data_IF_767667653127
#
_entry.id   IF_767667653127
#
_cell.length_a   1.000
_cell.length_b   1.000
_cell.length_c   1.000
_cell.angle_alpha   90.00
_cell.angle_beta   90.00
_cell.angle_gamma   90.00
#
_symmetry.space_group_name_H-M   'P 1'
#
loop_
_entity.id
_entity.type
_entity.pdbx_description
1 polymer ?
#
# COMPACT_ATOMS: atom_id res chain seq x y z
N UNK A 1 10.73 -11.68 22.20
CA UNK A 1 11.47 -12.86 21.03
C UNK A 1 12.11 -11.88 20.34
N UNK A 2 13.44 -12.11 19.89
CA UNK A 2 14.23 -11.74 18.61
C UNK A 2 14.92 -12.70 17.89
N UNK A 3 15.16 -11.80 16.81
CA UNK A 3 16.04 -12.44 15.45
C UNK A 3 16.71 -13.51 15.81
N UNK A 4 17.13 -14.37 14.87
CA UNK A 4 17.63 -15.30 14.69
C UNK A 4 19.49 -15.26 14.73
N UNK A 5 20.57 -15.47 15.15
CA UNK A 5 21.70 -15.20 15.05
C UNK A 5 21.89 -15.41 13.18
N UNK A 6 21.57 -15.86 12.26
CA UNK A 6 21.80 -16.38 11.34
C UNK A 6 20.70 -14.86 10.27
N UNK A 7 19.80 -14.35 11.01
CA UNK A 7 19.03 -13.50 10.39
C UNK A 7 19.87 -12.00 10.64
N UNK A 8 19.92 -11.77 11.93
CA UNK A 8 21.28 -10.51 12.06
C UNK A 8 22.24 -10.99 11.42
N UNK A 9 23.02 -11.84 11.12
CA UNK A 9 24.38 -12.14 10.16
C UNK A 9 23.99 -11.70 8.56
N UNK A 10 22.79 -11.74 8.10
CA UNK A 10 22.28 -11.43 6.62
C UNK A 10 21.53 -10.40 6.70
N UNK A 11 21.03 -9.79 7.59
CA UNK A 11 20.86 -8.03 7.69
C UNK A 11 21.94 -7.36 7.73
N UNK A 12 23.14 -7.69 8.62
CA UNK A 12 24.40 -6.83 8.24
C UNK A 12 25.24 -6.79 6.88
N UNK A 13 24.95 -7.76 5.98
CA UNK A 13 25.15 -7.72 4.79
C UNK A 13 24.84 -6.82 4.11
N UNK A 14 25.88 -6.79 2.80
CA UNK A 14 25.32 -5.46 2.14
C UNK A 14 24.29 -5.65 1.37
N UNK A 15 24.02 -6.63 0.84
CA UNK A 15 22.73 -7.17 0.35
C UNK A 15 21.83 -7.01 0.60
N UNK A 16 21.11 -7.57 2.15
CA UNK A 16 20.03 -7.10 3.08
C UNK A 16 20.04 -5.92 3.80
N UNK A 17 20.93 -5.14 3.74
CA UNK A 17 21.08 -3.84 4.40
C UNK A 17 19.58 -2.51 3.82
N UNK A 18 19.48 -2.96 2.52
CA UNK A 18 17.89 -2.45 2.43
C UNK A 18 17.05 -2.86 3.19
N UNK A 19 16.63 -4.12 3.10
CA UNK A 19 15.70 -4.94 3.67
C UNK A 19 15.36 -4.33 5.03
N UNK A 20 16.92 -4.33 5.78
CA UNK A 20 16.71 -4.38 6.89
C UNK A 20 15.97 -2.81 7.67
N UNK A 21 16.24 -1.63 6.53
CA UNK A 21 15.63 -0.31 6.56
C UNK A 21 14.56 -0.54 6.55
N UNK A 22 13.73 -0.76 5.45
CA UNK A 22 12.24 -1.57 5.33
C UNK A 22 11.94 -1.93 6.43
N UNK A 23 12.40 -2.93 6.98
CA UNK A 23 11.72 -3.30 8.36
C UNK A 23 11.40 -2.57 9.83
N UNK A 24 12.32 -1.20 9.85
CA UNK A 24 11.91 -0.31 10.45
C UNK A 24 10.74 0.65 9.98
N UNK A 25 10.33 0.75 9.38
CA UNK A 25 9.21 0.82 8.63
C UNK A 25 7.50 -0.28 9.21
N UNK A 26 7.87 -1.07 9.58
CA UNK A 26 6.76 -2.11 9.63
C UNK A 26 6.46 -1.86 11.38
N UNK A 27 4.96 -2.22 11.76
CA UNK A 27 4.83 -2.23 13.06
C UNK A 27 5.04 -3.14 14.17
N UNK A 28 5.54 -4.47 13.29
CA UNK A 28 6.24 -5.36 14.00
C UNK A 28 7.54 -5.91 13.85
N UNK A 29 8.29 -5.91 15.10
CA UNK A 29 9.78 -5.65 14.51
C UNK A 29 9.92 -7.81 13.77
N UNK A 30 11.05 -8.01 13.33
CA UNK A 30 11.42 -9.09 12.62
C UNK A 30 11.86 -10.15 14.09
N UNK A 31 11.43 -11.65 14.01
CA UNK A 31 11.61 -12.08 14.87
C UNK A 31 11.89 -13.38 14.04
N UNK A 32 12.60 -14.41 15.04
CA UNK A 32 13.01 -15.65 14.40
C UNK A 32 12.17 -17.13 13.86
N UNK A 33 10.79 -16.45 13.71
CA UNK A 33 9.65 -17.50 13.29
C UNK A 33 9.02 -17.04 12.32
N UNK A 34 9.41 -15.56 11.69
CA UNK A 34 9.56 -15.19 10.36
C UNK A 34 9.87 -15.61 9.13
N UNK A 35 10.89 -16.43 9.94
CA UNK A 35 11.99 -17.08 8.65
C UNK A 35 11.68 -18.54 8.17
N UNK A 36 12.10 -19.12 7.49
CA UNK A 36 12.24 -20.31 6.72
C UNK A 36 13.13 -21.16 7.82
N UNK A 37 13.05 -22.60 8.25
CA UNK A 37 13.94 -23.22 8.96
C UNK A 37 15.13 -23.90 7.80
N UNK A 38 15.75 -24.52 7.94
CA UNK A 38 17.04 -25.03 7.57
C UNK A 38 16.22 -26.56 6.36
N UNK A 39 15.35 -26.97 7.64
CA UNK A 39 14.22 -28.03 7.02
C UNK A 39 13.68 -27.76 5.95
N UNK A 40 12.51 -26.48 6.60
CA UNK A 40 11.26 -26.25 5.21
C UNK A 40 12.42 -25.77 3.95
N UNK A 41 13.66 -25.41 4.05
CA UNK A 41 14.13 -25.31 2.71
C UNK A 41 14.35 -26.22 1.79
N UNK A 42 15.17 -27.21 2.44
CA UNK A 42 15.45 -28.47 2.06
C UNK A 42 13.83 -28.95 1.70
N UNK A 43 13.02 -29.38 2.60
CA UNK A 43 11.29 -29.90 2.54
C UNK A 43 10.98 -28.67 0.45
N UNK A 44 11.10 -27.63 0.67
CA UNK A 44 11.08 -27.26 -0.54
C UNK A 44 12.15 -27.30 -1.73
N UNK A 45 12.86 -27.35 -1.74
CA UNK A 45 13.70 -27.83 -2.83
C UNK A 45 13.06 -29.11 -3.11
N UNK A 46 12.98 -30.10 -1.82
CA UNK A 46 12.30 -31.54 -2.93
C UNK A 46 11.13 -31.42 -3.36
N UNK A 47 10.14 -30.55 -2.81
CA UNK A 47 8.79 -30.48 -3.29
C UNK A 47 9.15 -29.76 -4.96
N UNK A 48 10.13 -29.18 -5.00
CA UNK A 48 10.30 -28.05 -6.44
C UNK A 48 10.94 -29.04 -7.70
N UNK A 49 11.99 -29.95 -6.58
CA UNK A 49 12.75 -31.48 -7.36
C UNK A 49 14.10 -30.56 -8.20
N UNK A 50 14.07 -29.01 -7.25
CA UNK A 50 15.31 -28.56 -7.89
C UNK A 50 16.19 -27.66 -6.40
N UNK A 51 17.63 -27.29 -6.24
CA UNK A 51 18.31 -25.98 -5.69
C UNK A 51 17.25 -25.16 -5.54
N UNK A 52 17.32 -24.55 -4.65
CA UNK A 52 16.55 -22.66 -4.40
C UNK A 52 17.85 -21.94 -5.44
N UNK A 53 17.60 -20.66 -5.72
CA UNK A 53 18.68 -19.58 -6.29
C UNK A 53 19.11 -18.99 -4.44
N UNK A 54 20.52 -19.11 -4.77
CA UNK A 54 21.13 -18.59 -3.04
C UNK A 54 20.51 -17.81 -2.46
N UNK A 55 20.14 -16.27 -2.82
CA UNK A 55 19.63 -15.23 -2.40
C UNK A 55 18.14 -15.78 -2.50
N UNK A 56 17.66 -16.43 -3.39
CA UNK A 56 15.87 -16.78 -2.82
C UNK A 56 15.88 -17.58 -1.23
N UNK A 57 17.06 -18.48 -1.12
CA UNK A 57 17.30 -19.28 0.24
C UNK A 57 17.29 -18.08 1.86
N UNK A 58 17.93 -17.06 0.76
CA UNK A 58 18.39 -16.39 2.23
C UNK A 58 17.14 -15.46 2.44
N UNK A 59 16.11 -14.93 0.98
CA UNK A 59 15.19 -14.27 1.35
C UNK A 59 14.19 -15.19 2.14
N UNK A 60 13.76 -16.46 2.48
CA UNK A 60 12.81 -17.09 3.02
C UNK A 60 13.81 -17.52 4.44
N UNK A 61 14.97 -17.54 4.35
CA UNK A 61 15.52 -17.57 5.96
C UNK A 61 15.14 -15.92 6.62
N UNK A 62 14.72 -15.19 5.76
CA UNK A 62 15.04 -13.77 6.34
C UNK A 62 13.32 -13.74 6.42
N UNK A 63 12.85 -13.82 5.97
CA UNK A 63 10.76 -13.09 6.04
C UNK A 63 10.25 -14.50 4.99
N UNK A 64 10.11 -15.78 5.45
CA UNK A 64 9.22 -16.38 4.31
C UNK A 64 8.04 -16.86 4.93
N UNK A 65 7.80 -16.97 6.29
CA UNK A 65 6.48 -16.94 6.85
C UNK A 65 5.57 -15.34 7.17
N UNK A 66 6.50 -14.60 7.19
CA UNK A 66 6.10 -12.95 7.09
C UNK A 66 5.48 -11.93 6.05
N UNK A 67 5.46 -13.13 4.61
CA UNK A 67 5.30 -12.29 3.47
C UNK A 67 3.79 -12.31 3.01
N UNK A 68 3.19 -10.63 3.25
CA UNK A 68 1.95 -11.06 2.71
C UNK A 68 1.55 -10.29 1.43
N UNK A 69 0.55 -11.33 0.79
CA UNK A 69 0.21 -10.60 -0.20
C UNK A 69 -0.35 -9.26 -0.14
N UNK A 70 -0.70 -8.35 -0.94
CA UNK A 70 -0.62 -6.91 -0.77
C UNK A 70 -0.64 -6.46 -2.21
N UNK A 71 -0.02 -5.25 -2.78
CA UNK A 71 -0.40 -5.44 -4.40
C UNK A 71 -0.06 -6.42 -5.10
N UNK A 72 1.66 -6.58 -4.72
CA UNK A 72 1.52 -7.84 -5.51
C UNK A 72 1.88 -8.71 -4.77
N UNK A 73 2.13 -9.93 -5.23
CA UNK A 73 2.12 -11.00 -4.64
C UNK A 73 3.60 -11.71 -4.71
N UNK A 74 4.36 -12.03 -3.04
CA UNK A 74 6.05 -12.26 -3.20
C UNK A 74 5.37 -13.96 -3.32
N UNK A 75 6.36 -14.63 -3.78
CA UNK A 75 6.27 -15.87 -3.68
C UNK A 75 6.27 -16.22 -1.94
N UNK A 76 5.96 -17.11 -1.69
CA UNK A 76 5.88 -17.63 -0.55
C UNK A 76 6.28 -19.23 -0.59
N UNK A 77 7.07 -20.08 0.58
CA UNK A 77 7.45 -21.57 0.61
C UNK A 77 6.27 -22.53 0.88
N UNK A 78 4.90 -22.31 0.12
CA UNK A 78 4.20 -22.85 -0.21
C UNK A 78 3.16 -22.81 -1.87
N UNK A 79 4.19 -20.95 -1.93
CA UNK A 79 3.55 -20.94 -3.61
C UNK A 79 4.65 -20.65 -4.59
N UNK A 80 5.77 -20.64 -3.74
CA UNK A 80 6.34 -20.74 -4.75
C UNK A 80 6.25 -21.98 -6.09
N UNK A 81 6.35 -21.99 -7.42
CA UNK A 81 6.12 -22.75 -8.61
C UNK A 81 7.91 -22.88 -9.16
N UNK A 82 7.50 -24.19 -10.42
CA UNK A 82 8.77 -23.93 -10.69
C UNK A 82 8.57 -24.32 -12.45
N UNK A 83 8.93 -23.72 -13.49
CA UNK A 83 8.70 -23.36 -14.81
C UNK A 83 10.23 -24.09 -15.13
N UNK A 84 10.70 -25.08 -15.96
CA UNK A 84 11.61 -26.07 -16.42
C UNK A 84 13.05 -25.22 -15.25
N UNK A 85 14.24 -24.89 -15.45
CA UNK A 85 14.45 -24.69 -14.22
C UNK A 85 14.79 -23.45 -13.28
N UNK A 86 13.54 -22.64 -13.91
CA UNK A 86 13.48 -21.09 -13.28
C UNK A 86 12.12 -21.58 -12.29
N UNK A 87 12.67 -20.76 -11.13
CA UNK A 87 11.13 -20.63 -10.17
C UNK A 87 10.57 -19.23 -10.12
N UNK A 88 9.75 -18.98 -9.62
CA UNK A 88 8.66 -18.51 -9.56
C UNK A 88 8.78 -17.66 -7.72
N UNK A 89 9.08 -15.92 -8.41
CA UNK A 89 9.65 -15.40 -6.79
C UNK A 89 8.31 -14.69 -6.89
N UNK A 90 7.76 -13.29 -7.56
CA UNK A 90 7.10 -12.32 -7.15
C UNK A 90 5.89 -12.26 -8.74
N UNK A 91 4.32 -11.96 -8.69
CA UNK A 91 3.70 -11.79 -9.14
C UNK A 91 2.35 -10.45 -8.97
N UNK A 92 2.44 -9.84 -10.32
CA UNK A 92 1.78 -9.27 -10.37
C UNK A 92 0.55 -9.56 -9.85
N UNK A 93 -0.45 -8.77 -9.04
CA UNK A 93 -2.17 -8.86 -8.88
C UNK A 93 -2.99 -9.22 -9.79
N UNK A 94 -2.80 -8.42 -10.91
CA UNK A 94 -3.46 -8.48 -12.53
C UNK A 94 -3.11 -9.74 -12.93
N UNK A 95 -1.81 -10.28 -13.04
CA UNK A 95 -1.51 -11.21 -13.83
C UNK A 95 -0.40 -10.48 -14.87
N UNK A 96 -0.03 -9.13 -15.09
CA UNK A 96 0.41 -8.72 -15.88
C UNK A 96 1.97 -9.13 -16.14
N UNK A 97 2.39 -9.27 -15.38
CA UNK A 97 3.94 -9.56 -15.07
C UNK A 97 4.45 -10.43 -14.01
N UNK A 98 5.67 -11.12 -14.13
CA UNK A 98 5.86 -12.16 -13.47
C UNK A 98 7.51 -12.51 -13.32
N UNK A 99 8.15 -11.97 -12.47
CA UNK A 99 9.28 -12.55 -12.21
C UNK A 99 10.09 -13.70 -11.42
N UNK A 100 10.55 -14.46 -12.45
CA UNK A 100 11.49 -15.89 -12.62
C UNK A 100 12.69 -15.60 -12.54
N UNK A 101 13.51 -16.50 -11.76
CA UNK A 101 15.05 -16.34 -11.06
C UNK A 101 15.78 -17.93 -11.69
N UNK A 102 16.40 -18.11 -12.64
CA UNK A 102 16.85 -18.88 -12.90
C UNK A 102 17.82 -19.86 -11.68
N UNK A 103 18.57 -20.81 -12.06
CA UNK A 103 19.56 -21.32 -10.89
C UNK A 103 20.50 -20.45 -10.65
N UNK A 104 21.26 -20.49 -8.97
CA UNK A 104 22.51 -19.95 -8.92
C UNK A 104 22.72 -19.07 -7.74
N UNK A 105 23.78 -18.27 -7.31
CA UNK A 105 23.81 -17.72 -5.70
C UNK A 105 22.88 -16.72 -6.20
N UNK A 106 23.21 -15.29 -6.98
CA UNK A 106 22.49 -14.32 -6.74
C UNK A 106 22.47 -13.94 -8.54
N UNK A 107 21.23 -14.98 -9.46
CA UNK A 107 21.04 -14.72 -10.90
C UNK A 107 20.57 -13.39 -11.36
N UNK A 108 20.73 -13.25 -12.27
CA UNK A 108 19.95 -12.48 -13.47
C UNK A 108 18.58 -12.65 -13.23
N UNK A 109 17.87 -12.09 -13.17
CA UNK A 109 16.24 -12.30 -13.73
C UNK A 109 15.68 -11.37 -14.61
N UNK A 110 14.73 -12.01 -15.34
CA UNK A 110 14.13 -11.50 -16.67
C UNK A 110 12.22 -11.18 -15.68
N UNK A 111 11.73 -10.36 -16.35
CA UNK A 111 10.67 -10.20 -15.84
C UNK A 111 9.72 -10.46 -17.32
N UNK A 112 8.98 -11.56 -16.47
CA UNK A 112 8.09 -11.93 -17.99
C UNK A 112 6.31 -11.04 -18.09
N UNK A 113 6.41 -10.34 -19.14
CA UNK A 113 4.86 -9.46 -19.47
C UNK A 113 5.50 -8.36 -19.45
N UNK A 114 6.38 -7.58 -19.35
CA UNK A 114 7.19 -6.43 -19.03
C UNK A 114 8.74 -5.87 -19.81
N UNK A 115 8.75 -5.24 -20.12
CA UNK A 115 9.95 -4.38 -20.78
C UNK A 115 10.85 -3.94 -19.22
N UNK A 116 11.47 -4.58 -18.62
CA UNK A 116 12.69 -4.24 -17.57
C UNK A 116 14.14 -4.58 -17.98
N UNK A 117 15.17 -3.66 -17.69
CA UNK A 117 16.50 -4.03 -18.02
C UNK A 117 16.42 -5.25 -16.87
N UNK A 118 17.73 -6.28 -17.43
CA UNK A 118 18.03 -6.71 -16.38
C UNK A 118 18.85 -6.58 -14.97
N UNK A 119 17.99 -7.25 -14.03
CA UNK A 119 18.97 -7.44 -12.73
C UNK A 119 19.04 -8.52 -11.68
N UNK A 120 19.70 -8.56 -10.89
CA UNK A 120 20.18 -9.37 -9.89
C UNK A 120 18.82 -9.86 -9.14
N UNK A 121 18.82 -10.76 -8.91
CA UNK A 121 17.70 -11.21 -7.66
C UNK A 121 17.51 -10.61 -6.54
N UNK A 122 18.47 -10.37 -5.81
CA UNK A 122 18.65 -9.46 -4.85
C UNK A 122 17.98 -7.94 -4.77
N UNK A 123 18.27 -7.24 -6.16
CA UNK A 123 18.09 -6.06 -6.65
C UNK A 123 16.50 -5.78 -6.80
N UNK A 124 15.96 -7.17 -7.19
CA UNK A 124 14.94 -7.03 -7.46
C UNK A 124 14.09 -7.10 -6.19
N UNK A 125 14.42 -8.62 -5.31
CA UNK A 125 13.42 -8.45 -4.05
C UNK A 125 13.53 -7.32 -3.35
N UNK A 126 14.96 -6.46 -2.91
CA UNK A 126 14.89 -5.70 -2.04
C UNK A 126 14.03 -4.27 -2.77
N UNK A 127 13.68 -4.41 -3.84
CA UNK A 127 13.49 -3.10 -4.71
C UNK A 127 11.88 -2.97 -4.92
N UNK A 128 11.17 -4.58 -4.88
CA UNK A 128 9.66 -4.77 -5.36
C UNK A 128 9.23 -4.25 -3.48
N UNK A 129 9.97 -5.09 -2.28
CA UNK A 129 9.89 -4.37 -1.51
C UNK A 129 9.52 -3.38 -0.62
N UNK A 130 10.64 -2.82 -0.70
CA UNK A 130 10.40 -1.14 -0.92
C UNK A 130 9.04 -0.49 -1.92
N UNK A 131 8.93 -0.72 -3.16
CA UNK A 131 7.96 -0.29 -3.99
C UNK A 131 6.33 -0.88 -3.15
N UNK A 132 6.37 -1.90 -3.11
CA UNK A 132 4.78 -2.05 -2.44
C UNK A 132 4.46 -1.58 -0.90
N UNK A 133 5.84 -1.60 0.00
CA UNK A 133 5.57 -0.66 1.33
C UNK A 133 5.12 0.52 0.78
N UNK A 134 5.60 1.33 -0.43
CA UNK A 134 5.71 2.28 -0.32
C UNK A 134 4.07 2.73 -1.20
N UNK A 135 3.71 2.03 -1.63
CA UNK A 135 2.41 1.83 -2.39
C UNK A 135 1.39 1.32 -1.20
N UNK A 136 1.80 0.39 -0.64
CA UNK A 136 0.88 0.48 0.74
C UNK A 136 0.73 1.79 1.42
N UNK A 137 1.62 2.47 1.72
CA UNK A 137 1.91 4.10 2.20
C UNK A 137 0.86 4.73 1.88
N UNK A 138 1.40 4.78 0.54
CA UNK A 138 0.45 6.20 -0.62
C UNK A 138 -0.72 5.83 -0.78
N UNK A 139 -1.55 4.45 -0.86
CA UNK A 139 -2.72 4.24 -0.91
C UNK A 139 -3.78 4.53 0.18
N UNK A 140 -2.67 4.31 1.21
CA UNK A 140 -3.51 4.24 2.81
C UNK A 140 -3.92 2.67 3.12
N UNK A 141 -3.31 1.86 2.62
CA UNK A 141 -3.64 0.57 3.25
C UNK A 141 -2.95 -0.15 4.35
N UNK A 142 -1.93 0.64 4.81
CA UNK A 142 -0.81 0.63 6.10
C UNK A 142 -0.37 -0.75 5.50
N UNK A 143 -0.34 -1.85 4.89
CA UNK A 143 0.52 -3.00 4.58
C UNK A 143 1.36 -3.03 3.31
N UNK A 144 2.68 -3.25 3.98
CA UNK A 144 3.59 -3.94 2.58
C UNK A 144 3.89 -5.20 2.75
N UNK A 145 4.62 -6.01 2.18
CA UNK A 145 4.89 -7.29 1.93
C UNK A 145 5.34 -8.25 3.39
N UNK A 146 5.64 -7.65 3.94
CA UNK A 146 6.37 -7.48 5.93
C UNK A 146 4.90 -7.58 6.46
N UNK A 147 4.10 -7.17 6.15
CA UNK A 147 2.83 -6.87 7.51
C UNK A 147 2.67 -5.35 7.48
N UNK A 148 1.82 -5.02 8.40
CA UNK A 148 1.10 -3.90 8.84
C UNK A 148 2.38 -2.67 8.71
N UNK A 149 2.15 -1.53 8.35
CA UNK A 149 2.99 -0.31 8.59
C UNK A 149 2.67 0.18 10.21
N UNK A 150 3.78 0.83 10.31
CA UNK A 150 3.83 1.68 11.96
C UNK A 150 2.73 2.47 11.75
N UNK A 151 1.87 3.13 12.35
CA UNK A 151 1.22 3.88 13.11
C UNK A 151 1.67 5.52 12.37
N UNK A 152 3.34 5.91 12.89
CA UNK A 152 3.42 6.43 12.49
C UNK A 152 3.93 7.17 10.51
N UNK A 153 4.10 6.03 10.15
CA UNK A 153 3.52 5.36 8.74
C UNK A 153 2.76 6.70 8.33
N UNK A 154 3.33 7.78 7.33
CA UNK A 154 2.05 8.39 6.52
C UNK A 154 2.82 8.49 5.07
N UNK A 155 1.87 8.33 4.01
CA UNK A 155 2.00 8.22 2.95
C UNK A 155 0.53 8.97 2.06
N UNK A 156 1.20 9.41 0.32
CA UNK A 156 0.16 9.64 -0.10
C UNK A 156 0.66 9.71 -1.93
N UNK A 157 -0.10 10.33 -2.74
CA UNK A 157 0.25 10.89 -3.83
C UNK A 157 -0.40 11.88 -4.86
N UNK A 158 1.05 12.65 -4.79
CA UNK A 158 0.68 14.16 -5.49
C UNK A 158 0.77 14.26 -7.08
N UNK A 159 -0.46 14.42 -7.60
CA UNK A 159 -0.12 14.89 -9.42
C UNK A 159 0.85 16.23 -8.86
N UNK A 160 2.16 16.30 -9.96
CA UNK A 160 2.69 17.40 -9.67
C UNK A 160 3.61 17.55 -11.14
N UNK A 161 3.49 18.35 -11.84
CA UNK A 161 4.02 19.55 -13.39
C UNK A 161 4.73 20.10 -12.86
N UNK A 162 5.26 20.58 -11.78
CA UNK A 162 5.30 22.07 -11.42
C UNK A 162 7.59 21.96 -11.30
N UNK A 163 7.57 22.16 -12.29
CA UNK A 163 9.00 21.86 -12.25
C UNK A 163 9.95 22.48 -10.72
N UNK A 164 9.65 24.38 -10.32
CA UNK A 164 10.37 24.57 -9.47
C UNK A 164 9.84 23.62 -8.36
N UNK A 165 8.93 22.99 -7.81
CA UNK A 165 8.82 22.42 -6.63
C UNK A 165 9.45 20.79 -6.77
N UNK A 166 9.40 20.09 -8.24
CA UNK A 166 10.27 19.19 -8.40
C UNK A 166 11.81 19.34 -8.12
N UNK A 167 12.59 20.34 -8.66
CA UNK A 167 13.40 21.17 -8.28
C UNK A 167 13.92 21.10 -6.75
N UNK A 168 13.55 21.72 -6.16
CA UNK A 168 13.18 21.57 -4.45
C UNK A 168 13.21 20.68 -3.67
N UNK A 169 12.68 19.35 -4.36
CA UNK A 169 12.10 18.24 -3.91
C UNK A 169 13.47 17.30 -3.98
N UNK A 170 14.47 17.46 -5.55
CA UNK A 170 15.73 17.03 -5.90
C UNK A 170 16.84 17.58 -5.17
N UNK A 171 16.91 18.72 -4.15
CA UNK A 171 17.59 19.62 -3.29
C UNK A 171 17.47 18.94 -2.24
N UNK A 172 16.03 19.03 -1.85
CA UNK A 172 16.07 18.62 -0.53
C UNK A 172 15.94 16.83 0.08
N UNK A 173 16.23 16.38 -0.75
CA UNK A 173 15.93 14.89 -0.53
C UNK A 173 16.93 14.15 -1.29
N UNK A 174 18.24 13.76 -1.61
CA UNK A 174 19.16 12.73 -2.00
C UNK A 174 18.96 11.59 -2.16
N UNK A 175 19.45 11.38 -3.98
CA UNK A 175 19.50 10.16 -4.25
C UNK A 175 19.38 8.93 -2.97
N UNK A 176 18.42 7.85 -2.81
CA UNK A 176 19.07 6.52 -1.91
C UNK A 176 19.88 5.48 -2.81
N UNK A 177 20.26 4.92 -2.24
CA UNK A 177 21.22 3.79 -2.80
C UNK A 177 20.32 2.49 -3.04
N UNK A 178 19.29 2.70 -2.08
CA UNK A 178 18.38 1.15 -2.15
C UNK A 178 18.03 0.70 -4.22
N UNK A 179 18.22 -0.22 -3.94
CA UNK A 179 18.18 -0.73 -5.37
C UNK A 179 16.18 0.01 -5.30
N UNK A 180 16.17 0.06 -7.16
CA UNK A 180 14.59 0.33 -7.43
C UNK A 180 14.34 -1.24 -8.65
N UNK A 181 13.32 -1.02 -8.37
CA UNK A 181 12.67 -2.02 -9.36
C UNK A 181 13.09 -1.33 -10.79
N UNK A 182 13.95 -2.27 -11.69
CA UNK A 182 14.10 -2.01 -13.12
C UNK A 182 13.11 -0.75 -13.78
N UNK A 183 11.92 -1.56 -13.73
CA UNK A 183 11.02 -0.45 -14.74
C UNK A 183 10.57 0.67 -14.39
N UNK A 184 11.50 1.43 -13.04
CA UNK A 184 11.49 2.57 -13.10
C UNK A 184 12.46 2.97 -13.21
N UNK A 185 12.65 4.42 -13.90
CA UNK A 185 14.09 4.97 -14.78
C UNK A 185 14.49 5.85 -13.85
N UNK A 186 13.94 6.56 -12.52
CA UNK A 186 14.40 7.23 -11.80
C UNK A 186 14.68 6.49 -10.25
N UNK A 187 15.70 7.10 -9.41
CA UNK A 187 16.61 6.49 -8.63
C UNK A 187 15.61 7.00 -7.53
N UNK A 188 15.38 5.97 -6.36
CA UNK A 188 14.27 6.56 -5.01
C UNK A 188 15.05 7.75 -4.52
N UNK A 189 14.39 8.66 -4.04
CA UNK A 189 14.92 10.13 -3.29
C UNK A 189 14.48 10.53 -1.71
N UNK A 190 15.32 10.11 -0.67
CA UNK A 190 14.91 10.34 0.60
C UNK A 190 16.02 10.90 1.80
N UNK A 191 15.86 10.79 2.67
CA UNK A 191 16.68 11.38 3.80
C UNK A 191 16.81 10.12 5.07
N UNK A 192 16.02 9.12 4.63
CA UNK A 192 16.31 8.01 6.13
C UNK A 192 14.65 8.23 6.61
N UNK A 193 14.04 8.82 6.85
CA UNK A 193 12.72 8.97 7.51
C UNK A 193 11.57 9.30 6.13
N UNK A 194 12.01 9.84 5.16
CA UNK A 194 11.44 10.33 3.86
C UNK A 194 11.44 9.25 2.71
N UNK A 195 10.81 8.63 1.91
CA UNK A 195 10.97 8.37 0.47
C UNK A 195 9.98 8.72 -0.36
N UNK A 196 10.72 8.97 -1.83
CA UNK A 196 9.55 9.58 -2.70
C UNK A 196 10.45 8.76 -3.73
N UNK A 197 9.31 8.37 -5.00
CA UNK A 197 9.44 8.03 -6.20
C UNK A 197 8.87 8.93 -7.06
N UNK A 198 9.27 8.30 -8.16
CA UNK A 198 8.17 9.71 -9.28
C UNK A 198 8.43 11.34 -9.71
N UNK A 199 9.55 11.58 -9.68
CA UNK A 199 10.31 12.77 -9.85
C UNK A 199 10.37 12.72 -10.97
N UNK A 200 10.20 11.99 -12.37
CA UNK A 200 10.04 12.10 -13.94
C UNK A 200 9.04 11.71 -14.36
N UNK A 201 8.08 11.67 -13.18
CA UNK A 201 6.19 11.15 -14.04
C UNK A 201 5.64 12.03 -13.50
N UNK A 202 4.42 12.08 -14.04
CA UNK A 202 3.05 13.09 -13.65
C UNK A 202 3.07 12.91 -12.22
N UNK A 203 2.88 12.05 -11.55
CA UNK A 203 3.01 12.22 -10.01
C UNK A 203 3.71 11.18 -9.28
N UNK A 204 4.32 11.75 -7.78
CA UNK A 204 4.97 11.39 -6.97
C UNK A 204 3.94 10.42 -5.83
N UNK A 205 4.87 9.51 -5.79
CA UNK A 205 4.46 8.92 -4.11
C UNK A 205 5.46 9.43 -3.42
N UNK A 206 4.60 9.36 -2.42
CA UNK A 206 5.77 9.79 -1.18
C UNK A 206 5.26 9.33 0.56
N UNK A 207 6.28 8.74 1.34
CA UNK A 207 5.88 8.45 2.67
C UNK A 207 6.41 8.95 3.29
N UNK A 208 6.31 9.36 4.25
CA UNK A 208 7.26 9.78 5.67
C UNK A 208 7.12 8.56 7.20
N UNK A 209 7.61 8.40 7.83
CA UNK A 209 7.89 7.61 8.79
C UNK A 209 7.74 7.99 10.31
N UNK A 210 7.87 9.69 10.10
CA UNK A 210 7.79 10.15 11.42
C UNK A 210 6.46 11.52 10.80
N UNK A 211 6.11 12.49 12.02
CA UNK A 211 5.38 13.40 12.07
C UNK A 211 6.20 14.56 11.69
N UNK A 212 7.69 15.01 12.33
CA UNK A 212 8.66 15.63 11.82
C UNK A 212 8.91 15.84 9.77
N UNK A 213 8.96 14.22 9.66
CA UNK A 213 8.92 14.01 8.12
C UNK A 213 8.26 14.38 7.27
N UNK A 214 7.05 14.09 8.08
CA UNK A 214 5.48 14.58 7.48
C UNK A 214 5.41 15.80 7.55
N UNK A 215 5.61 16.59 8.40
CA UNK A 215 5.74 18.24 8.12
C UNK A 215 6.64 18.38 6.96
N UNK A 216 7.87 18.20 6.62
CA UNK A 216 8.90 18.44 5.98
C UNK A 216 8.58 18.04 4.40
N UNK A 217 7.56 17.33 3.82
CA UNK A 217 7.02 16.64 2.89
C UNK A 217 6.26 18.16 2.81
N UNK A 218 5.51 18.26 3.75
CA UNK A 218 4.18 19.11 3.64
C UNK A 218 4.22 20.50 3.19
N UNK A 219 5.41 20.95 3.74
CA UNK A 219 6.03 22.30 3.72
C UNK A 219 6.73 22.42 2.16
N UNK A 220 6.60 21.60 1.59
CA UNK A 220 7.21 21.46 -0.02
C UNK A 220 5.77 21.14 -1.10
N UNK A 221 5.13 20.34 -0.89
CA UNK A 221 3.86 19.56 -1.66
C UNK A 221 2.86 19.81 -1.49
N UNK A 222 2.57 20.84 0.09
CA UNK A 222 1.12 21.56 0.26
C UNK A 222 0.18 20.42 0.11
N UNK A 223 0.27 19.86 1.22
CA UNK A 223 -0.47 18.29 1.47
C UNK A 223 -1.77 18.39 1.49
N UNK A 224 -2.22 19.80 2.56
CA UNK A 224 -3.60 19.96 3.16
C UNK A 224 -3.58 21.19 2.94
N UNK A 225 -4.22 21.53 1.49
CA UNK A 225 -3.98 23.01 1.26
C UNK A 225 -5.30 23.26 1.57
N UNK A 226 -5.13 24.91 1.73
CA UNK A 226 -6.68 25.48 2.54
C UNK A 226 -7.94 25.34 1.51
N UNK A 227 -8.84 24.69 1.85
CA UNK A 227 -9.94 24.46 0.78
C UNK A 227 -9.43 23.70 -0.51
N UNK A 228 -8.67 23.05 -0.53
CA UNK A 228 -8.31 21.93 -1.22
C UNK A 228 -9.43 20.55 -1.10
N UNK A 229 -8.82 19.78 -2.30
CA UNK A 229 -9.89 18.45 -2.39
C UNK A 229 -9.76 17.50 -1.62
N UNK A 230 -11.04 17.15 -0.76
CA UNK A 230 -10.51 16.27 0.22
C UNK A 230 -11.70 14.85 -0.79
N UNK A 231 -11.24 13.76 -0.27
CA UNK A 231 -12.37 12.40 -0.04
C UNK A 231 -12.97 12.08 1.32
N UNK A 232 -14.16 12.05 1.30
CA UNK A 232 -14.96 11.50 2.28
C UNK A 232 -15.42 9.98 2.05
N UNK A 233 -15.03 9.40 2.75
CA UNK A 233 -15.16 7.52 2.59
C UNK A 233 -16.40 7.33 3.92
N UNK A 234 -17.27 6.71 3.57
CA UNK A 234 -18.74 5.87 3.98
C UNK A 234 -18.81 4.35 3.84
N UNK A 235 -18.52 4.00 5.15
CA UNK A 235 -17.99 2.57 5.29
C UNK A 235 -18.79 1.92 6.04
N UNK A 236 -19.50 0.75 5.59
CA UNK A 236 -20.58 -0.07 6.50
C UNK A 236 -20.23 -1.53 7.18
N UNK A 237 -19.67 -1.54 8.31
CA UNK A 237 -19.05 -2.57 8.27
C UNK A 237 -19.87 -4.02 7.81
N UNK A 238 -19.32 -4.75 8.07
CA UNK A 238 -19.83 -6.70 7.87
C UNK A 238 -21.19 -6.25 7.32
N UNK A 239 -21.42 -6.27 6.34
CA UNK A 239 -22.33 -5.95 5.48
C UNK A 239 -22.78 -7.63 4.75
N UNK A 240 -23.75 -8.20 5.40
CA UNK A 240 -24.10 -9.77 4.85
C UNK A 240 -24.43 -9.52 3.48
N UNK A 241 -24.04 -10.73 2.24
CA UNK A 241 -24.89 -10.67 1.29
C UNK A 241 -26.14 -10.40 0.89
N UNK A 242 -27.41 -10.61 1.47
CA UNK A 242 -28.46 -10.24 1.74
C UNK A 242 -28.53 -8.50 1.58
N UNK A 243 -28.20 -7.68 2.40
CA UNK A 243 -27.83 -6.44 2.55
C UNK A 243 -27.28 -5.97 1.42
N UNK A 244 -26.15 -6.41 0.98
CA UNK A 244 -25.38 -5.78 -0.19
C UNK A 244 -25.94 -5.70 -1.32
N UNK A 245 -26.93 -7.25 -1.53
CA UNK A 245 -27.92 -7.11 -2.41
C UNK A 245 -28.76 -5.94 -2.77
N UNK A 246 -28.90 -5.65 -1.56
CA UNK A 246 -30.41 -4.52 -1.52
C UNK A 246 -29.70 -3.13 -1.53
N UNK A 247 -28.50 -2.94 -1.51
CA UNK A 247 -27.85 -1.41 -1.77
C UNK A 247 -27.86 -1.53 -3.65
N UNK A 248 -28.12 -2.49 -4.44
CA UNK A 248 -28.12 -2.10 -5.39
C UNK A 248 -29.32 -2.48 -6.34
N UNK A 249 -29.46 -2.15 -7.37
CA UNK A 249 -30.28 -2.34 -8.46
C UNK A 249 -30.24 -2.97 -9.06
N UNK A 250 -30.94 -4.18 -9.90
CA UNK A 250 -30.78 -5.27 -10.46
C UNK A 250 -29.54 -5.22 -11.41
N UNK A 251 -29.67 -4.06 -12.22
CA UNK A 251 -28.48 -3.75 -12.93
C UNK A 251 -27.28 -3.73 -12.56
N UNK A 252 -27.10 -3.83 -11.27
CA UNK A 252 -25.83 -4.01 -10.21
C UNK A 252 -25.36 -2.18 -9.94
N UNK A 253 -25.78 -1.02 -10.21
CA UNK A 253 -25.61 -0.23 -9.72
C UNK A 253 -26.33 0.13 -7.99
N UNK A 254 -25.49 1.37 -7.19
CA UNK A 254 -26.12 0.96 -6.48
C UNK A 254 -27.13 2.21 -5.97
N UNK A 255 -27.89 2.10 -5.09
CA UNK A 255 -29.23 2.69 -4.91
C UNK A 255 -29.15 3.70 -4.18
N UNK A 256 -29.75 5.09 -4.58
CA UNK A 256 -29.71 6.12 -3.75
C UNK A 256 -30.19 6.38 -2.63
N UNK A 257 -30.90 5.31 -2.41
CA UNK A 257 -31.34 5.33 -0.62
C UNK A 257 -31.05 4.53 0.38
N UNK A 258 -30.14 3.66 -0.12
CA UNK A 258 -28.67 2.94 0.54
C UNK A 258 -27.68 4.07 0.73
N UNK A 259 -27.32 4.63 0.05
CA UNK A 259 -26.47 5.64 0.08
C UNK A 259 -26.46 6.88 0.46
N UNK A 260 -27.96 7.67 0.81
CA UNK A 260 -28.46 8.93 1.12
C UNK A 260 -29.10 8.69 2.82
N UNK A 261 -29.23 7.34 3.34
CA UNK A 261 -30.23 7.05 4.02
C UNK A 261 -31.69 7.11 3.71
N UNK A 262 -32.15 5.84 4.30
CA UNK A 262 -33.57 5.60 4.33
C UNK A 262 -34.44 6.29 4.81
N UNK A 263 -34.37 7.75 5.30
CA UNK A 263 -35.74 8.54 5.91
C UNK A 263 -35.95 9.27 4.46
N UNK A 264 -34.72 10.21 4.24
CA UNK A 264 -35.14 10.74 2.89
C UNK A 264 -33.71 11.26 2.56
N UNK A 265 -33.84 10.18 1.10
CA UNK A 265 -32.24 10.24 0.35
C UNK A 265 -32.64 11.59 -0.82
N UNK A 266 -33.79 12.13 -1.24
CA UNK A 266 -33.81 13.24 -1.94
C UNK A 266 -32.77 14.23 -1.32
N UNK A 267 -33.17 14.72 0.16
CA UNK A 267 -33.05 15.61 0.76
C UNK A 267 -31.61 15.67 1.16
N UNK A 268 -31.13 14.41 1.51
CA UNK A 268 -29.89 14.05 1.71
C UNK A 268 -29.10 14.16 0.73
N UNK A 269 -29.04 14.05 -0.98
CA UNK A 269 -28.82 13.99 -2.07
C UNK A 269 -28.93 15.21 -2.36
N UNK A 270 -29.65 16.49 -2.36
CA UNK A 270 -29.56 17.50 -2.52
C UNK A 270 -28.03 18.70 -1.45
N UNK A 271 -28.39 18.32 -0.61
CA UNK A 271 -27.89 18.65 0.71
C UNK A 271 -26.18 18.69 0.14
N UNK A 272 -25.97 17.26 -0.06
CA UNK A 272 -25.07 17.04 -0.96
C UNK A 272 -24.76 17.77 -1.97
N UNK A 273 -25.29 18.07 -2.64
CA UNK A 273 -25.00 18.69 -4.49
C UNK A 273 -25.10 20.06 -4.13
N UNK A 274 -25.58 20.51 -3.23
CA UNK A 274 -25.22 22.35 -2.65
C UNK A 274 -24.35 22.26 -2.20
N UNK A 275 -23.46 21.12 -1.37
CA UNK A 275 -21.93 21.44 -1.35
C UNK A 275 -21.09 21.26 -2.33
N UNK A 276 -21.54 21.35 -3.38
CA UNK A 276 -20.32 20.69 -4.88
C UNK A 276 -19.70 19.48 -4.69
N UNK A 277 -20.23 18.44 -4.19
CA UNK A 277 -19.87 17.50 -4.01
C UNK A 277 -19.61 16.99 -5.90
N UNK A 278 -18.83 16.59 -5.85
CA UNK A 278 -18.00 16.95 -7.55
C UNK A 278 -18.67 15.16 -8.38
N UNK A 279 -18.43 13.76 -7.50
CA UNK A 279 -17.92 12.37 -7.76
C UNK A 279 -18.48 11.83 -7.01
N UNK A 280 -19.15 10.48 -7.28
CA UNK A 280 -19.00 9.70 -6.65
C UNK A 280 -18.24 8.68 -7.26
N UNK A 281 -17.53 8.17 -6.87
CA UNK A 281 -16.13 7.41 -6.91
C UNK A 281 -16.49 5.78 -6.60
N UNK A 282 -16.30 4.46 -7.33
CA UNK A 282 -16.37 3.33 -6.68
C UNK A 282 -14.96 2.77 -6.87
N UNK A 283 -14.40 2.98 -5.88
CA UNK A 283 -12.72 2.68 -5.80
C UNK A 283 -12.28 1.57 -4.55
N UNK A 284 -13.57 1.16 -4.18
CA UNK A 284 -13.56 0.13 -2.95
C UNK A 284 -13.51 -1.23 -4.04
N UNK A 285 -12.40 -1.96 -3.39
CA UNK A 285 -12.37 -3.74 -3.56
C UNK A 285 -13.62 -4.49 -2.95
N UNK A 286 -14.11 -3.93 -1.81
CA UNK A 286 -14.98 -4.63 -1.16
C UNK A 286 -16.60 -3.40 -1.38
N UNK A 287 -17.81 -4.21 -1.35
CA UNK A 287 -19.18 -4.36 -1.45
C UNK A 287 -19.27 -2.69 -0.55
N UNK A 288 -18.53 -2.40 -0.13
CA UNK A 288 -18.79 -1.46 1.66
C UNK A 288 -18.62 -0.28 1.77
N UNK A 289 -17.47 0.49 0.74
CA UNK A 289 -17.11 1.32 0.87
C UNK A 289 -17.76 2.49 0.01
N UNK A 290 -18.31 3.70 0.19
CA UNK A 290 -18.65 4.82 -0.65
C UNK A 290 -17.51 6.23 -0.57
N UNK A 291 -17.12 6.89 -1.62
CA UNK A 291 -16.07 7.47 -1.65
C UNK A 291 -16.64 8.74 -2.57
N UNK A 292 -16.37 10.24 -2.15
CA UNK A 292 -16.77 11.06 -2.31
C UNK A 292 -16.02 12.34 -2.61
N UNK A 293 -15.84 13.34 -3.37
CA UNK A 293 -15.18 14.16 -3.35
C UNK A 293 -15.73 15.27 -2.85
N UNK A 294 -15.06 16.43 -2.11
CA UNK A 294 -15.48 17.48 -1.60
C UNK A 294 -14.72 18.74 -1.17
N UNK A 295 -15.35 19.87 -1.56
CA UNK A 295 -13.88 21.28 -0.80
C UNK A 295 -14.38 21.11 0.46
N UNK A 296 -15.60 20.33 1.30
CA UNK A 296 -16.28 20.68 2.69
C UNK A 296 -16.09 19.53 3.51
N UNK A 297 -15.35 19.12 3.39
CA UNK A 297 -15.23 17.25 4.03
C UNK A 297 -16.15 17.66 5.46
N UNK A 298 -15.73 18.07 6.39
CA UNK A 298 -16.42 18.00 7.66
C UNK A 298 -18.27 18.30 7.76
N UNK A 299 -18.46 19.32 6.59
CA UNK A 299 -19.95 19.77 6.50
C UNK A 299 -19.95 18.04 5.48
N UNK A 300 -19.64 17.50 5.17
CA UNK A 300 -20.30 16.41 4.17
C UNK A 300 -20.05 15.03 4.82
N UNK A 301 -19.31 14.90 5.75
CA UNK A 301 -19.54 13.79 6.80
C UNK A 301 -20.88 14.12 7.52
N UNK A 302 -21.10 15.60 8.62
CA UNK A 302 -22.29 15.87 8.92
C UNK A 302 -23.49 15.09 8.52
N UNK A 303 -23.37 15.29 7.28
CA UNK A 303 -24.53 15.09 6.31
C UNK A 303 -24.82 13.39 6.20
N UNK A 304 -23.77 12.98 5.74
CA UNK A 304 -23.59 11.73 5.83
C UNK A 304 -24.21 10.77 7.27
N UNK A 305 -23.40 11.95 8.28
CA UNK A 305 -23.95 11.31 9.68
C UNK A 305 -25.38 11.35 10.00
N UNK A 306 -25.81 12.47 10.25
CA UNK A 306 -27.43 12.58 10.06
C UNK A 306 -28.52 11.53 9.48
N UNK A 307 -28.30 11.26 7.96
CA UNK A 307 -28.57 10.24 7.27
C UNK A 307 -28.42 9.08 7.89
N UNK A 308 -27.34 8.34 8.41
CA UNK A 308 -27.00 7.07 8.06
C UNK A 308 -26.84 6.39 9.95
N UNK A 309 -26.20 7.43 10.05
CA UNK A 309 -26.18 7.06 11.47
C UNK A 309 -27.43 6.17 12.61
N UNK A 310 -28.59 6.00 12.19
CA UNK A 310 -29.86 5.66 12.39
C UNK A 310 -29.96 4.51 12.22
N UNK A 311 -29.66 4.50 11.14
CA UNK A 311 -29.81 2.77 9.88
C UNK A 311 -28.93 2.00 10.59
N UNK A 312 -27.52 2.51 10.42
CA UNK A 312 -26.19 1.55 10.84
C UNK A 312 -25.65 1.19 12.09
N UNK A 313 -26.17 2.80 13.05
CA UNK A 313 -25.67 2.34 14.18
C UNK A 313 -23.53 2.52 14.65
N UNK A 314 -23.19 1.33 14.95
CA UNK A 314 -22.09 1.25 15.20
C UNK A 314 -21.53 0.59 14.10
N UNK A 315 -21.88 0.18 12.96
CA UNK A 315 -21.36 -0.57 12.25
C UNK A 315 -20.63 0.73 10.79
N UNK A 316 -21.73 2.27 10.72
CA UNK A 316 -20.75 2.89 10.50
C UNK A 316 -19.16 3.31 10.65
N UNK A 317 -18.62 3.58 9.74
CA UNK A 317 -17.64 4.79 9.65
C UNK A 317 -17.67 5.76 8.63
N UNK A 318 -17.40 7.03 8.99
CA UNK A 318 -17.46 8.11 8.25
C UNK A 318 -15.98 8.70 8.58
N UNK A 319 -15.29 8.98 7.45
CA UNK A 319 -14.15 9.31 7.64
C UNK A 319 -13.94 10.16 6.33
N UNK A 320 -12.75 11.22 6.83
CA UNK A 320 -12.22 11.84 5.59
C UNK A 320 -10.78 12.15 5.18
N UNK A 321 -9.94 12.22 4.18
CA UNK A 321 -8.93 12.76 4.00
C UNK A 321 -8.69 14.11 2.89
N UNK A 322 -7.46 14.24 3.07
CA UNK A 322 -7.18 15.41 1.92
C UNK A 322 -6.24 14.62 0.81
N UNK A 323 -6.79 14.89 -0.54
CA UNK A 323 -6.31 14.01 -1.89
C UNK A 323 -5.05 13.80 -1.93
N UNK A 324 -4.13 14.43 -1.03
CA UNK A 324 -2.29 13.80 -1.74
C UNK A 324 -2.02 13.11 -0.37
N UNK A 325 -3.17 12.99 0.48
CA UNK A 325 -2.63 12.17 1.67
C UNK A 325 -3.43 10.84 1.87
N UNK A 326 -2.89 9.96 2.08
CA UNK A 326 -3.62 8.34 2.39
C UNK A 326 -4.00 8.05 3.19
N UNK A 327 -4.03 8.82 4.76
CA UNK A 327 -4.40 8.06 5.62
C UNK A 327 -5.92 9.11 5.99
N UNK A 328 -7.09 8.56 6.81
CA UNK A 328 -8.53 8.94 7.12
C UNK A 328 -8.52 9.62 8.71
N UNK A 329 -9.12 10.76 8.97
CA UNK A 329 -9.59 11.47 9.90
C UNK A 329 -11.04 10.98 10.02
N UNK A 330 -11.48 9.81 11.16
CA UNK A 330 -12.60 9.70 11.38
C UNK A 330 -13.71 11.12 11.80
N UNK A 331 -14.51 11.14 11.30
CA UNK A 331 -15.66 12.07 11.62
C UNK A 331 -17.01 11.18 12.41
N UNK A 332 -17.32 9.77 12.29
CA UNK A 332 -17.94 8.97 13.07
C UNK A 332 -17.76 7.57 12.74
N UNK A 333 -17.81 6.94 14.16
CA UNK A 333 -18.38 7.34 15.46
C UNK A 333 -16.94 8.32 16.08
N UNK A 334 -17.54 9.12 16.77
CA UNK A 334 -16.08 9.80 17.21
C UNK A 334 -15.20 9.49 17.77
N UNK A 335 -15.28 8.09 18.91
CA UNK A 335 -14.39 7.23 19.48
C UNK A 335 -13.75 6.63 19.05
N UNK A 336 -13.57 6.68 17.15
CA UNK A 336 -13.05 6.27 16.73
C UNK A 336 -11.69 7.04 16.01
N UNK A 337 -10.72 6.83 16.31
CA UNK A 337 -9.47 7.42 16.19
C UNK A 337 -8.98 7.71 14.49
N UNK A 338 -9.25 7.07 14.15
CA UNK A 338 -8.38 6.20 12.73
C UNK A 338 -9.06 5.27 11.64
N UNK A 339 -9.28 5.54 10.39
CA UNK A 339 -9.74 4.52 9.61
C UNK A 339 -8.80 3.94 8.25
N UNK A 340 -8.31 2.67 8.59
CA UNK A 340 -7.72 2.34 7.12
C UNK A 340 -8.41 1.99 6.33
N UNK A 341 -8.01 1.65 4.66
CA UNK A 341 -9.28 1.04 3.99
C UNK A 341 -9.19 -0.33 3.92
N UNK A 342 -10.33 -0.91 4.07
CA UNK A 342 -9.83 -2.28 3.76
C UNK A 342 -9.40 -3.11 2.74
N UNK A 343 -8.32 -3.88 2.73
CA UNK A 343 -7.32 -4.37 1.65
C UNK A 343 -7.78 -5.80 1.42
#
# INVERSE_FOLDING_TARGET
>A
MTTSARQDELLLSPRWRPLRRALDWHAEPLMAEHGCTPDEITALQTRLGCPLPGVLREWLELVGHRLQEVQDIPGRPDTIVRDGDNVLVWTENQDVWRLWSPPGEDPICLLEGMEAPPATLSQWLAGLVLSDTLVGAACGTRRGPLGELDTEVAGGVVELDDPVIIAALRDRYPELKEPVPPFWDEPWRGDGETVLRGLGTEFIEWMATTPQAYARVDGLLDLEPEGGLCEVVVHVKDLNPAEAAQCRHPNGTLRDDFIYGPTDPQRTAAELADLGQLSQTRLGRTDTDFHFLTYQPERTCQVFAAALAGAWGQRLTIAWRPERVAYFRVAFPPEREAFALPT
#
